data_IF_798778679095
#
_entry.id   IF_798778679095
#
_cell.length_a   1.000
_cell.length_b   1.000
_cell.length_c   1.000
_cell.angle_alpha   90.00
_cell.angle_beta   90.00
_cell.angle_gamma   90.00
#
_symmetry.space_group_name_H-M   'P 1'
#
loop_
_entity.id
_entity.type
_entity.pdbx_description
1 polymer ?
#
# COMPACT_ATOMS: atom_id res chain seq x y z
N UNK A 1 -28.43 34.08 14.26
CA UNK A 1 -27.02 34.25 14.09
C UNK A 1 -26.07 33.02 14.41
N UNK A 2 -26.03 31.97 13.26
CA UNK A 2 -24.94 30.96 13.48
C UNK A 2 -23.23 31.33 13.98
N UNK A 3 -23.31 31.28 14.78
CA UNK A 3 -21.93 31.73 15.67
C UNK A 3 -20.38 31.84 14.61
N UNK A 4 -20.11 32.48 14.53
CA UNK A 4 -18.91 32.26 13.42
C UNK A 4 -17.41 31.25 14.20
N UNK A 5 -17.55 31.41 15.50
CA UNK A 5 -16.91 30.36 16.47
C UNK A 5 -17.56 28.78 15.86
N UNK A 6 -18.51 28.20 15.67
CA UNK A 6 -18.85 27.15 15.19
C UNK A 6 -18.26 26.70 14.13
N UNK A 7 -18.34 27.70 12.84
CA UNK A 7 -17.53 27.78 11.31
C UNK A 7 -15.98 27.27 11.72
N UNK A 8 -15.48 28.02 12.32
CA UNK A 8 -14.07 28.05 12.31
C UNK A 8 -13.66 26.50 13.27
N UNK A 9 -14.61 25.90 14.21
CA UNK A 9 -14.73 24.55 14.96
C UNK A 9 -14.65 23.39 13.82
N UNK A 10 -15.89 24.01 13.00
CA UNK A 10 -16.09 22.76 11.95
C UNK A 10 -14.93 22.60 10.91
N UNK A 11 -14.24 23.72 10.40
CA UNK A 11 -13.24 24.05 9.57
C UNK A 11 -12.02 23.40 10.46
N UNK A 12 -11.62 23.54 11.34
CA UNK A 12 -10.39 22.94 12.21
C UNK A 12 -10.83 21.42 12.57
N UNK A 13 -11.95 20.90 12.56
CA UNK A 13 -12.04 19.31 12.66
C UNK A 13 -11.76 19.12 11.15
N UNK A 14 -12.39 19.40 10.15
CA UNK A 14 -11.86 18.81 8.79
C UNK A 14 -10.32 18.97 8.24
N UNK A 15 -9.61 20.02 8.89
CA UNK A 15 -8.40 20.73 8.73
C UNK A 15 -7.77 19.69 9.41
N UNK A 16 -8.13 19.47 10.43
CA UNK A 16 -7.34 18.00 11.51
C UNK A 16 -7.49 16.45 10.54
N UNK A 17 -8.64 16.47 10.15
CA UNK A 17 -9.13 15.34 9.69
C UNK A 17 -8.65 14.49 8.29
N UNK A 18 -8.17 16.05 7.43
CA UNK A 18 -7.28 16.47 6.11
C UNK A 18 -5.98 16.10 6.51
N UNK A 19 -5.29 16.65 7.73
CA UNK A 19 -4.13 16.35 8.45
C UNK A 19 -3.58 15.24 8.61
N UNK A 20 -4.86 14.27 9.16
CA UNK A 20 -4.69 12.76 9.68
C UNK A 20 -5.01 12.26 8.42
N UNK A 21 -5.44 12.70 7.35
CA UNK A 21 -5.37 11.38 5.54
C UNK A 21 -4.28 11.90 5.17
N UNK A 22 -3.82 10.35 4.79
CA UNK A 22 -2.44 10.20 4.18
C UNK A 22 -1.35 10.52 4.80
N UNK A 23 -0.76 9.55 5.86
CA UNK A 23 0.28 9.93 6.69
C UNK A 23 1.16 8.63 5.80
N UNK A 24 2.83 8.74 5.61
CA UNK A 24 3.47 8.21 4.62
C UNK A 24 4.04 7.05 6.09
N UNK A 25 3.75 5.71 5.71
CA UNK A 25 4.29 4.73 6.37
C UNK A 25 5.62 3.94 5.19
N UNK A 26 6.33 2.73 5.69
CA UNK A 26 6.68 1.92 5.47
C UNK A 26 6.17 0.47 5.36
N UNK A 27 5.55 -0.15 4.07
CA UNK A 27 4.79 -1.19 4.42
C UNK A 27 5.72 -2.35 3.46
N UNK A 28 5.66 -3.24 3.89
CA UNK A 28 6.44 -4.88 3.26
C UNK A 28 5.95 -5.85 2.63
N UNK A 29 5.55 -6.04 1.24
CA UNK A 29 4.76 -7.23 1.09
C UNK A 29 5.70 -8.36 0.12
N UNK A 30 5.31 -9.80 0.46
CA UNK A 30 5.98 -10.75 0.11
C UNK A 30 5.26 -11.50 -0.45
N UNK A 31 5.33 -12.59 -1.29
CA UNK A 31 4.80 -13.16 -2.00
C UNK A 31 5.69 -14.65 -1.64
N UNK A 32 5.00 -15.72 -0.86
CA UNK A 32 5.72 -16.78 -0.55
C UNK A 32 5.20 -18.18 -1.04
N UNK A 33 5.64 -19.19 -1.46
CA UNK A 33 5.79 -20.60 -1.85
C UNK A 33 4.88 -21.49 -0.62
N UNK A 34 4.38 -22.25 -1.25
CA UNK A 34 3.82 -23.58 -0.50
C UNK A 34 4.13 -23.85 0.77
N UNK A 35 5.76 -23.97 0.84
CA UNK A 35 6.71 -23.93 1.92
C UNK A 35 6.45 -22.91 3.10
N UNK A 36 6.40 -21.65 2.32
CA UNK A 36 6.66 -20.45 3.25
C UNK A 36 8.03 -19.68 2.79
N UNK A 37 8.64 -20.37 1.45
CA UNK A 37 9.98 -19.54 1.14
C UNK A 37 10.03 -18.19 0.40
N UNK A 38 10.01 -17.29 0.67
CA UNK A 38 9.48 -15.93 -0.21
C UNK A 38 10.50 -16.30 -1.47
N UNK A 39 9.52 -16.05 -2.61
CA UNK A 39 9.75 -15.80 -4.17
C UNK A 39 9.99 -14.54 -4.46
N UNK A 40 9.34 -14.01 -3.62
CA UNK A 40 9.17 -12.08 -4.24
C UNK A 40 8.59 -11.30 -2.96
N UNK A 41 9.47 -9.92 -3.06
CA UNK A 41 9.50 -9.29 -2.04
C UNK A 41 9.16 -7.90 -2.43
N UNK A 42 8.52 -7.10 -2.02
CA UNK A 42 8.34 -5.22 -2.23
C UNK A 42 8.75 -4.66 -0.86
N UNK A 43 9.33 -3.45 -1.27
CA UNK A 43 9.33 -2.41 0.77
C UNK A 43 9.54 -1.15 -0.25
N UNK A 44 8.34 -0.66 0.17
CA UNK A 44 7.51 0.65 0.22
C UNK A 44 7.11 1.82 0.63
N UNK A 45 7.61 3.01 0.50
CA UNK A 45 6.52 4.02 1.00
C UNK A 45 5.33 3.86 0.05
N UNK A 46 4.24 4.04 1.37
CA UNK A 46 2.65 3.90 1.43
C UNK A 46 2.16 5.10 2.16
N UNK A 47 0.90 5.33 1.60
CA UNK A 47 0.01 6.27 2.26
C UNK A 47 -0.86 5.99 3.01
N UNK A 48 -1.18 6.13 4.41
CA UNK A 48 -1.70 5.90 5.03
C UNK A 48 -3.13 6.55 5.71
N UNK A 49 -4.14 6.33 5.94
CA UNK A 49 -5.09 6.54 6.90
C UNK A 49 -5.79 5.94 8.28
N UNK A 50 -6.07 6.33 9.21
CA UNK A 50 -6.51 6.10 10.04
C UNK A 50 -8.41 5.90 9.80
N UNK A 51 -8.72 4.79 10.19
CA UNK A 51 -10.20 4.66 10.46
C UNK A 51 -10.56 4.40 11.73
N UNK A 52 -11.97 4.88 11.77
CA UNK A 52 -12.68 5.09 12.86
C UNK A 52 -12.44 3.07 13.61
N UNK A 53 -11.92 2.89 14.96
CA UNK A 53 -11.71 1.64 15.71
C UNK A 53 -10.15 1.26 15.46
N UNK A 54 -9.57 2.24 15.36
CA UNK A 54 -7.49 1.62 14.86
C UNK A 54 -7.37 1.29 13.72
N UNK A 55 -8.33 0.91 12.82
CA UNK A 55 -7.76 0.33 11.68
C UNK A 55 -7.52 1.33 10.71
N UNK A 56 -6.31 0.61 9.93
CA UNK A 56 -5.57 1.38 9.06
C UNK A 56 -5.72 1.17 7.55
N UNK A 57 -6.17 2.29 6.70
CA UNK A 57 -6.35 1.81 4.74
C UNK A 57 -5.43 2.15 5.06
N UNK A 58 -5.00 1.21 3.88
CA UNK A 58 -3.77 1.55 2.99
C UNK A 58 -4.28 2.14 1.55
N UNK A 59 -4.04 3.08 0.93
CA UNK A 59 -4.60 4.00 -0.27
C UNK A 59 -3.63 3.43 -1.56
N UNK A 60 -2.90 2.76 -1.25
CA UNK A 60 -1.63 2.47 -2.66
C UNK A 60 -1.48 1.00 -2.33
N UNK A 61 -2.36 0.18 -1.53
CA UNK A 61 -2.68 -1.33 -1.68
C UNK A 61 -2.74 -2.04 -2.66
N UNK A 62 -3.31 -1.43 -3.93
CA UNK A 62 -3.67 -2.73 -5.51
C UNK A 62 -2.35 -1.98 -5.93
N UNK A 63 -1.55 -1.10 -5.89
CA UNK A 63 0.04 -0.50 -6.88
C UNK A 63 0.77 -1.42 -6.13
N UNK A 64 0.70 -1.68 -4.65
CA UNK A 64 1.61 -2.29 -4.13
C UNK A 64 1.37 -4.17 -4.79
N UNK A 65 0.37 -4.47 -4.63
CA UNK A 65 0.24 -6.14 -4.73
C UNK A 65 -0.05 -6.34 -6.50
N UNK A 66 -0.04 -5.06 -7.60
CA UNK A 66 0.07 -5.31 -9.00
C UNK A 66 1.39 -5.63 -8.95
N UNK A 67 2.20 -4.51 -8.32
CA UNK A 67 3.92 -4.65 -8.73
C UNK A 67 4.77 -5.73 -7.89
N UNK A 68 4.18 -6.50 -7.08
CA UNK A 68 4.78 -7.82 -6.66
C UNK A 68 4.68 -8.85 -7.50
N UNK A 69 3.21 -8.86 -8.02
CA UNK A 69 2.92 -9.81 -8.83
C UNK A 69 3.56 -9.54 -10.57
N UNK A 70 3.52 -8.46 -10.97
CA UNK A 70 4.60 -8.18 -11.81
C UNK A 70 6.01 -8.44 -12.15
N UNK A 71 6.49 -7.99 -10.86
CA UNK A 71 7.61 -8.69 -10.37
C UNK A 71 7.70 -10.46 -10.45
N UNK A 72 6.85 -10.85 -10.04
CA UNK A 72 6.71 -12.52 -9.88
C UNK A 72 6.40 -12.81 -11.64
N UNK A 73 5.91 -12.30 -12.23
CA UNK A 73 6.01 -12.40 -13.30
C UNK A 73 6.58 -12.24 -14.43
N UNK A 74 8.16 -11.50 -14.18
CA UNK A 74 9.09 -11.26 -15.28
C UNK A 74 10.24 -12.26 -14.22
N UNK A 75 9.85 -12.59 -12.90
CA UNK A 75 10.99 -13.72 -12.99
C UNK A 75 10.51 -15.00 -13.51
N UNK A 76 9.60 -15.63 -13.66
CA UNK A 76 9.04 -16.52 -14.49
C UNK A 76 8.95 -16.51 -15.97
N UNK A 77 9.14 -15.32 -16.35
CA UNK A 77 9.38 -15.37 -18.20
C UNK A 77 10.87 -15.37 -17.77
N UNK A 78 11.97 -14.94 -17.30
CA UNK A 78 13.30 -14.95 -17.12
C UNK A 78 13.73 -16.78 -17.27
N UNK A 79 12.88 -17.69 -16.36
CA UNK A 79 13.16 -18.78 -16.03
C UNK A 79 12.53 -19.39 -17.42
N UNK A 80 11.63 -19.01 -17.82
CA UNK A 80 11.08 -19.93 -18.94
C UNK A 80 12.16 -19.45 -20.49
N UNK A 81 12.75 -18.37 -20.57
CA UNK A 81 13.41 -18.45 -21.72
C UNK A 81 14.66 -19.06 -21.47
N UNK A 82 15.46 -19.24 -19.86
CA UNK A 82 16.52 -20.36 -20.09
C UNK A 82 16.34 -21.84 -20.02
N UNK A 83 15.72 -21.81 -20.20
CA UNK A 83 14.78 -23.62 -20.29
C UNK A 83 14.87 -23.60 -22.21
N UNK A 84 14.33 -22.81 -22.92
CA UNK A 84 14.21 -23.05 -23.97
C UNK A 84 15.21 -22.91 -24.97
N UNK A 85 16.52 -22.21 -24.41
CA UNK A 85 17.76 -21.79 -25.02
C UNK A 85 18.44 -23.27 -24.53
N UNK A 86 18.10 -23.87 -23.85
CA UNK A 86 18.82 -25.70 -23.34
C UNK A 86 18.45 -26.27 -23.75
N UNK A 87 17.30 -26.49 -24.76
CA UNK A 87 16.97 -27.68 -25.22
C UNK A 87 16.69 -27.45 -26.86
#
# INVERSE_FOLDING_TARGET
VISRRNNDSIISIYESYAAASYIPMIASLEVVDEYGEVVTDLCHTVYVSELTGGRIKIHDRNDLVSEVFDNLRNLNLAVGDSVSQAA
#
